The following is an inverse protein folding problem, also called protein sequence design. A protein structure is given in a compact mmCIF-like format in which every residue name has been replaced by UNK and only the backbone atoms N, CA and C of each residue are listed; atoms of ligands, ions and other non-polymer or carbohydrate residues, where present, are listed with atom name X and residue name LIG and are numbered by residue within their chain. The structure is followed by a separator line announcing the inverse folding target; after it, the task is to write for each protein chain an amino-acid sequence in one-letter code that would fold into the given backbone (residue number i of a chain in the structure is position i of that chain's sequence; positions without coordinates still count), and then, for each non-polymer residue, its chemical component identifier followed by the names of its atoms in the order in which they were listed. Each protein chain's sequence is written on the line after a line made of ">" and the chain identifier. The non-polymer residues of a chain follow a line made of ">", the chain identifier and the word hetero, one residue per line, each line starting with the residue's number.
data_IF_184310275118
#
_entry.id   IF_184310275118
#
_cell.length_a   1.000
_cell.length_b   1.000
_cell.length_c   1.000
_cell.angle_alpha   90.00
_cell.angle_beta   90.00
_cell.angle_gamma   90.00
#
_symmetry.space_group_name_H-M   'P 1'
#
loop_
_entity.id
_entity.type
_entity.pdbx_description
1 polymer ?
#
# COMPACT_ATOMS: atom_id res chain seq x y z
N UNK A 1 -17.55 47.56 33.95
CA UNK A 1 -16.00 48.37 33.46
C UNK A 1 -15.54 46.95 32.55
N UNK A 2 -15.28 47.31 31.63
CA UNK A 2 -14.85 46.92 30.22
C UNK A 2 -13.33 46.73 30.31
N UNK A 3 -12.61 45.87 30.87
CA UNK A 3 -11.03 45.67 30.92
C UNK A 3 -10.99 45.62 29.09
N UNK A 4 -10.33 46.24 28.55
CA UNK A 4 -9.73 46.31 27.23
C UNK A 4 -8.65 45.46 27.11
N UNK A 5 -8.42 44.44 26.38
CA UNK A 5 -7.53 43.42 25.93
C UNK A 5 -5.99 44.76 25.89
N UNK A 6 -4.77 44.44 26.32
CA UNK A 6 -3.97 45.31 26.15
C UNK A 6 -3.47 44.40 24.92
N UNK A 7 -2.66 45.39 23.84
CA UNK A 7 -2.33 44.84 22.60
C UNK A 7 -1.07 44.15 22.58
N UNK A 8 0.10 44.05 24.05
CA UNK A 8 0.71 43.02 24.34
C UNK A 8 0.23 42.36 25.02
N UNK A 9 -0.46 41.82 25.60
CA UNK A 9 -1.21 40.39 25.38
C UNK A 9 -1.69 39.51 24.57
N UNK A 10 -2.74 40.34 23.59
CA UNK A 10 -2.77 39.67 22.56
C UNK A 10 -1.55 39.36 21.84
N UNK A 11 -0.71 40.23 21.49
CA UNK A 11 0.72 39.82 20.60
C UNK A 11 1.67 38.25 21.56
N UNK A 12 1.28 38.41 23.08
CA UNK A 12 2.02 37.11 23.96
C UNK A 12 0.93 35.85 23.38
N UNK A 13 -0.18 35.77 23.56
CA UNK A 13 -1.25 34.61 23.08
C UNK A 13 -1.46 34.35 21.75
N UNK A 14 -0.71 34.99 20.72
CA UNK A 14 -0.11 34.58 19.46
C UNK A 14 0.96 33.90 19.50
N UNK A 15 1.65 34.59 20.36
CA UNK A 15 2.93 33.92 20.05
C UNK A 15 3.20 32.39 20.39
N UNK A 16 2.51 32.44 21.53
CA UNK A 16 2.09 30.79 22.36
C UNK A 16 1.60 30.11 21.88
N UNK A 17 0.23 30.10 21.36
CA UNK A 17 -0.35 29.73 20.33
C UNK A 17 0.41 29.10 18.89
N UNK A 18 1.32 30.10 17.63
CA UNK A 18 2.49 29.86 17.36
C UNK A 18 3.27 29.10 17.73
N UNK A 19 3.81 29.30 19.14
CA UNK A 19 5.10 28.32 19.30
C UNK A 19 4.39 26.66 19.66
N UNK A 20 3.31 26.48 20.05
CA UNK A 20 2.36 25.18 20.14
C UNK A 20 2.08 24.55 18.87
N UNK A 21 1.85 25.46 17.71
CA UNK A 21 1.35 24.66 16.16
C UNK A 21 2.55 24.13 15.83
N UNK A 22 3.39 24.99 15.91
CA UNK A 22 5.16 24.52 15.52
C UNK A 22 5.59 22.80 15.92
N UNK A 23 5.04 22.71 17.00
CA UNK A 23 5.32 21.67 17.74
C UNK A 23 4.27 20.46 17.75
N UNK A 24 3.08 21.00 17.39
CA UNK A 24 2.25 19.77 17.47
C UNK A 24 1.71 19.84 15.99
N UNK A 25 1.38 19.97 14.96
CA UNK A 25 1.15 19.57 13.83
C UNK A 25 2.62 18.97 12.73
N UNK A 26 3.88 18.97 13.01
CA UNK A 26 4.57 17.87 12.59
C UNK A 26 4.72 16.65 13.62
N UNK A 27 4.63 16.32 14.78
CA UNK A 27 4.21 15.61 15.93
C UNK A 27 2.87 14.22 15.09
N UNK A 28 2.07 15.48 15.19
CA UNK A 28 0.45 14.98 14.01
C UNK A 28 0.65 14.31 13.19
N UNK A 29 1.34 14.55 12.37
CA UNK A 29 1.77 14.05 10.72
C UNK A 29 1.94 12.69 10.99
N UNK A 30 3.11 12.61 12.02
CA UNK A 30 3.98 11.11 11.83
C UNK A 30 2.87 10.27 12.70
N UNK A 31 2.13 10.83 13.75
CA UNK A 31 0.96 9.74 14.14
C UNK A 31 -0.13 9.11 12.75
N UNK A 32 -0.68 9.90 12.32
CA UNK A 32 -1.14 9.46 11.49
C UNK A 32 -0.73 9.03 10.21
N UNK A 33 0.29 9.09 9.90
CA UNK A 33 1.29 8.40 8.87
C UNK A 33 1.64 7.18 9.40
N UNK A 34 1.71 6.52 10.68
CA UNK A 34 1.70 5.58 11.88
C UNK A 34 0.85 4.58 11.61
N UNK A 35 -0.69 5.52 11.89
CA UNK A 35 -1.78 4.95 11.90
C UNK A 35 -2.54 4.22 10.92
N UNK A 36 -2.43 5.38 10.27
CA UNK A 36 -2.52 4.80 8.48
C UNK A 36 -1.88 3.22 7.57
N UNK A 37 -0.56 3.60 8.00
CA UNK A 37 0.31 2.50 7.62
C UNK A 37 -0.31 1.25 8.38
N UNK A 38 -0.38 1.46 9.71
CA UNK A 38 -0.70 -0.21 9.96
C UNK A 38 -1.94 -0.74 9.54
N UNK A 39 -2.82 0.17 9.72
CA UNK A 39 -4.63 -0.01 8.71
C UNK A 39 -3.91 -0.66 7.84
N UNK A 40 -3.65 0.04 6.68
CA UNK A 40 -3.28 -0.13 5.58
C UNK A 40 -2.89 -1.87 5.41
N UNK A 41 -1.52 -1.90 6.03
CA UNK A 41 -0.69 -2.74 6.27
C UNK A 41 -1.59 -4.42 6.63
N UNK A 42 -2.63 -4.01 7.39
CA UNK A 42 -3.37 -4.71 7.46
C UNK A 42 -4.65 -5.40 6.95
N UNK A 43 -5.07 -4.36 6.20
CA UNK A 43 -5.66 -4.65 5.21
C UNK A 43 -5.53 -5.68 4.17
N UNK A 44 -4.22 -4.58 3.46
CA UNK A 44 -3.56 -5.81 2.40
C UNK A 44 -2.95 -7.02 2.54
N UNK A 45 -2.58 -7.29 3.93
CA UNK A 45 -2.53 -8.39 4.06
C UNK A 45 -3.81 -9.52 4.47
N UNK A 46 -5.00 -8.63 4.93
CA UNK A 46 -6.45 -9.63 4.72
C UNK A 46 -6.91 -9.64 2.95
N UNK A 47 -6.76 -8.81 2.58
CA UNK A 47 -6.89 -8.80 1.00
C UNK A 47 -5.94 -10.20 0.24
N UNK A 48 -4.76 -10.03 0.06
CA UNK A 48 -3.84 -11.23 -0.29
C UNK A 48 -3.91 -12.47 0.20
N UNK A 49 -4.54 -12.53 1.66
CA UNK A 49 -4.89 -13.96 1.97
C UNK A 49 -6.43 -14.39 1.68
N UNK A 50 -7.01 -13.86 1.46
CA UNK A 50 -8.39 -14.35 0.77
C UNK A 50 -7.85 -14.21 -0.55
N UNK A 51 -7.23 -13.66 -1.82
CA UNK A 51 -6.43 -14.14 -3.08
C UNK A 51 -6.48 -15.53 -2.77
N UNK A 52 -5.01 -16.11 -1.72
CA UNK A 52 -4.28 -17.05 -1.13
C UNK A 52 -5.67 -18.32 -1.60
N UNK A 53 -6.53 -18.01 -0.94
CA UNK A 53 -7.77 -18.78 -0.63
C UNK A 53 -8.20 -19.18 -2.38
N UNK A 54 -8.93 -17.99 -2.62
CA UNK A 54 -9.45 -18.23 -4.02
C UNK A 54 -8.45 -18.71 -4.95
N UNK A 55 -7.17 -18.98 -4.73
CA UNK A 55 -5.75 -19.26 -6.04
C UNK A 55 -5.94 -20.51 -5.31
N UNK A 56 -5.82 -21.43 -3.90
CA UNK A 56 -6.03 -22.25 -3.68
C UNK A 56 -7.40 -23.47 -4.13
N UNK A 57 -8.31 -22.76 -4.13
CA UNK A 57 -9.67 -23.76 -4.22
C UNK A 57 -9.98 -23.65 -5.86
N UNK A 58 -9.46 -22.51 -6.44
CA UNK A 58 -9.89 -22.04 -7.95
C UNK A 58 -8.77 -23.11 -8.70
N UNK A 59 -7.28 -23.58 -8.30
CA UNK A 59 -6.70 -24.65 -8.64
C UNK A 59 -5.76 -23.84 -10.33
N UNK A 60 -6.50 -22.34 -10.17
CA UNK A 60 -6.16 -22.13 -11.98
C UNK A 60 -5.10 -21.15 -11.26
N UNK A 61 -4.01 -20.25 -12.04
CA UNK A 61 -3.25 -19.64 -12.60
C UNK A 61 -3.74 -18.09 -12.37
N UNK A 62 -3.68 -17.65 -11.08
CA UNK A 62 -3.47 -16.04 -10.95
C UNK A 62 -2.86 -15.10 -11.38
N UNK A 63 -3.17 -13.60 -11.56
CA UNK A 63 -2.05 -12.54 -11.85
C UNK A 63 -2.67 -11.61 -10.92
N UNK A 64 -1.17 -11.12 -9.97
CA UNK A 64 -1.35 -10.15 -9.32
C UNK A 64 -0.99 -8.96 -10.32
N UNK A 65 -1.59 -7.79 -9.91
CA UNK A 65 -0.99 -6.94 -10.89
C UNK A 65 -1.23 -5.65 -9.33
N UNK A 66 -0.32 -4.71 -10.07
CA UNK A 66 -0.18 -3.26 -8.92
C UNK A 66 -0.02 -2.19 -10.14
N UNK A 67 -1.48 -1.26 -10.10
CA UNK A 67 -1.60 0.14 -10.16
C UNK A 67 -0.75 0.70 -9.39
N UNK A 68 -0.24 2.06 -10.18
CA UNK A 68 -0.18 3.72 -8.85
C UNK A 68 -0.04 4.85 -9.51
N UNK A 69 -0.58 5.91 -8.99
CA UNK A 69 -0.62 6.65 -9.52
C UNK A 69 0.08 7.93 -8.44
N UNK A 70 1.22 8.34 -9.36
CA UNK A 70 2.44 8.88 -8.32
C UNK A 70 1.69 10.42 -8.05
N UNK A 71 0.93 10.66 -8.98
CA UNK A 71 0.76 12.47 -8.23
C UNK A 71 -0.06 12.46 -7.57
N UNK A 72 -1.11 11.42 -7.31
CA UNK A 72 -2.14 11.22 -6.59
C UNK A 72 -1.36 10.98 -5.10
N UNK A 73 -0.73 9.87 -4.69
CA UNK A 73 0.50 9.02 -4.35
C UNK A 73 -1.04 7.51 -4.12
N UNK A 74 -1.81 7.44 -4.88
CA UNK A 74 -2.78 6.70 -4.95
C UNK A 74 -2.26 4.80 -5.71
N UNK A 75 -2.79 4.24 -5.07
CA UNK A 75 -2.40 2.29 -5.67
C UNK A 75 -3.54 1.77 -5.44
N UNK A 76 -3.76 0.92 -6.30
CA UNK A 76 -4.53 -0.20 -6.16
C UNK A 76 -3.41 -1.71 -6.51
N UNK A 77 -4.17 -3.43 -6.07
CA UNK A 77 -4.16 -4.07 -6.68
C UNK A 77 -5.14 -4.72 -7.58
N UNK A 78 -4.73 -5.36 -8.71
CA UNK A 78 -5.94 -6.05 -8.96
C UNK A 78 -5.52 -7.63 -8.86
N UNK A 79 -6.28 -8.71 -8.61
CA UNK A 79 -6.43 -10.58 -8.32
C UNK A 79 -7.30 -10.92 -9.36
N UNK A 80 -6.64 -11.42 -10.28
CA UNK A 80 -7.12 -12.10 -11.41
C UNK A 80 -6.96 -12.99 -12.35
N UNK A 81 -7.91 -13.89 -13.01
CA UNK A 81 -7.86 -15.09 -13.56
C UNK A 81 -6.38 -14.71 -14.92
N UNK A 82 -5.29 -15.54 -15.15
CA UNK A 82 -4.57 -15.50 -16.13
C UNK A 82 -5.24 -15.09 -17.40
N UNK A 83 -4.84 -14.62 -17.70
CA UNK A 83 -5.61 -14.29 -19.32
C UNK A 83 -4.73 -13.10 -19.92
N UNK A 84 -4.96 -13.25 -21.38
CA UNK A 84 -4.79 -11.91 -21.92
C UNK A 84 -4.87 -10.74 -21.98
N UNK A 85 -6.30 -10.45 -21.29
CA UNK A 85 -6.59 -8.98 -20.99
C UNK A 85 -6.13 -8.68 -19.32
N UNK A 86 -5.59 -7.52 -19.20
CA UNK A 86 -5.46 -7.25 -17.71
C UNK A 86 -5.95 -5.93 -17.42
N UNK A 87 -6.46 -6.68 -16.07
CA UNK A 87 -7.62 -5.27 -15.85
C UNK A 87 -6.93 -4.30 -14.93
N UNK A 88 -7.35 -2.84 -14.98
CA UNK A 88 -7.10 -1.65 -14.66
C UNK A 88 -7.71 -2.12 -13.07
N UNK A 89 -7.00 -1.71 -12.05
CA UNK A 89 -8.43 -1.08 -10.72
C UNK A 89 -8.42 0.02 -10.62
N UNK A 90 -8.31 0.97 -11.61
CA UNK A 90 -8.34 2.16 -11.48
C UNK A 90 -10.21 2.68 -12.13
N UNK A 91 -10.27 1.53 -13.16
CA UNK A 91 -11.58 1.57 -14.01
C UNK A 91 -11.86 -0.16 -13.98
N UNK A 92 -12.83 -0.66 -12.68
CA UNK A 92 -12.72 -1.97 -12.36
C UNK A 92 -13.87 -2.40 -13.38
N UNK A 93 -15.18 -1.28 -13.87
CA UNK A 93 -16.08 -1.46 -14.93
C UNK A 93 -15.61 -2.15 -16.03
N UNK A 94 -14.51 -1.45 -16.58
CA UNK A 94 -13.70 -2.69 -17.70
C UNK A 94 -13.48 -3.82 -17.42
N UNK A 95 -13.45 -4.34 -16.86
CA UNK A 95 -12.72 -5.56 -16.49
C UNK A 95 -13.92 -6.74 -16.69
N UNK A 96 -13.43 -7.70 -17.98
CA UNK A 96 -14.36 -8.67 -18.27
C UNK A 96 -15.01 -10.08 -16.83
N UNK A 97 -16.28 -9.66 -16.52
CA UNK A 97 -16.63 -10.82 -15.49
C UNK A 97 -16.09 -12.04 -15.58
N UNK A 98 -15.46 -12.63 -16.63
CA UNK A 98 -14.98 -14.09 -16.69
C UNK A 98 -13.73 -14.14 -15.90
N UNK A 99 -12.96 -13.03 -15.73
CA UNK A 99 -11.67 -13.02 -15.16
C UNK A 99 -11.40 -12.78 -13.70
N UNK A 100 -12.63 -13.00 -12.85
CA UNK A 100 -13.05 -13.75 -11.31
C UNK A 100 -11.85 -12.16 -11.12
N UNK A 101 -12.18 -10.77 -11.25
CA UNK A 101 -10.79 -10.04 -10.64
C UNK A 101 -11.52 -9.80 -9.27
N UNK A 102 -10.60 -9.29 -8.34
CA UNK A 102 -11.05 -8.94 -7.31
C UNK A 102 -10.01 -7.74 -7.37
N UNK A 103 -10.60 -6.59 -6.63
CA UNK A 103 -9.50 -5.11 -6.41
C UNK A 103 -9.59 -4.95 -5.04
N UNK A 104 -8.71 -4.33 -4.96
CA UNK A 104 -8.09 -3.17 -3.53
C UNK A 104 -7.66 -2.48 -4.00
N UNK A 105 -8.08 -1.18 -3.21
CA UNK A 105 -8.09 0.04 -3.15
C UNK A 105 -7.01 0.42 -2.09
N UNK A 106 -5.73 1.58 -2.24
CA UNK A 106 -5.77 2.66 -0.79
C UNK A 106 -6.58 3.13 -0.30
N UNK A 107 -7.00 3.25 0.87
CA UNK A 107 -7.80 3.83 1.39
C UNK A 107 -7.15 5.21 1.69
N UNK A 108 -6.16 5.15 2.16
CA UNK A 108 -5.17 6.26 3.16
C UNK A 108 -4.44 6.92 1.53
N UNK A 109 -5.38 7.43 0.71
CA UNK A 109 -4.50 8.37 -0.06
C UNK A 109 -3.72 9.66 -0.09
N UNK A 110 -2.93 9.18 -0.13
CA UNK A 110 -1.55 10.91 0.40
C UNK A 110 -0.53 10.15 1.41
N UNK A 111 -0.69 9.02 1.66
CA UNK A 111 -0.05 8.61 2.79
C UNK A 111 0.97 7.21 3.18
N UNK A 112 0.38 7.23 1.64
CA UNK A 112 0.69 5.54 1.99
C UNK A 112 1.31 5.13 -0.08
N UNK A 113 2.13 4.17 -0.40
CA UNK A 113 2.87 4.08 -1.34
C UNK A 113 3.21 2.60 -1.52
N UNK A 114 2.84 2.14 -2.63
CA UNK A 114 3.20 0.77 -3.43
C UNK A 114 4.04 0.25 -4.17
N UNK A 115 5.61 0.01 -3.88
CA UNK A 115 6.61 -0.40 -4.36
C UNK A 115 6.91 -1.77 -5.00
N UNK A 116 6.78 -1.64 -5.94
CA UNK A 116 7.38 -3.28 -7.46
C UNK A 116 8.01 -2.93 -8.08
N UNK A 117 9.13 -4.05 -9.01
CA UNK A 117 9.56 -4.14 -10.07
C UNK A 117 8.47 -3.81 -11.35
N UNK A 118 7.35 -4.66 -11.34
CA UNK A 118 7.12 -4.64 -12.64
C UNK A 118 5.07 -3.48 -12.00
N UNK A 119 4.73 -2.71 -12.65
CA UNK A 119 3.05 -2.56 -12.63
C UNK A 119 2.31 -2.59 -13.86
N UNK A 120 0.86 -2.20 -13.53
CA UNK A 120 0.23 -2.13 -15.03
C UNK A 120 0.50 -1.16 -16.10
N UNK A 121 0.98 -1.84 -17.37
CA UNK A 121 0.21 -3.05 -17.68
C UNK A 121 0.40 -4.41 -17.55
N UNK A 122 1.86 -4.10 -17.03
CA UNK A 122 2.51 -5.78 -16.66
C UNK A 122 2.20 -6.17 -15.65
N UNK A 123 2.04 -7.56 -14.89
CA UNK A 123 1.79 -8.81 -14.32
C UNK A 123 3.27 -8.05 -13.06
N UNK A 124 3.09 -7.95 -11.84
CA UNK A 124 3.98 -8.02 -11.04
C UNK A 124 4.14 -9.63 -10.58
N UNK A 125 3.02 -10.28 -10.18
CA UNK A 125 3.38 -11.79 -10.30
C UNK A 125 2.35 -12.56 -10.40
N UNK A 126 2.79 -14.11 -10.43
CA UNK A 126 1.90 -14.97 -10.60
C UNK A 126 1.37 -15.84 -9.68
N UNK A 127 0.25 -15.74 -9.32
CA UNK A 127 -0.07 -17.28 -8.14
C UNK A 127 -0.76 -18.34 -8.31
N UNK A 128 -0.49 -19.30 -8.07
CA UNK A 128 -0.93 -20.89 -8.44
C UNK A 128 -1.06 -21.52 -7.26
N UNK A 129 -1.91 -22.77 -6.97
CA UNK A 129 -2.20 -23.37 -6.06
C UNK A 129 -0.85 -24.53 -6.12
N UNK A 130 -0.17 -24.86 -7.43
CA UNK A 130 0.81 -26.08 -7.27
C UNK A 130 2.04 -25.34 -6.59
N UNK A 131 2.38 -26.33 -5.66
CA UNK A 131 3.49 -26.14 -5.44
C UNK A 131 5.07 -25.83 -6.38
N UNK A 132 5.76 -24.96 -5.99
CA UNK A 132 6.71 -25.37 -6.71
C UNK A 132 6.52 -23.86 -8.06
N UNK A 133 5.76 -23.27 -8.80
CA UNK A 133 5.36 -22.69 -9.69
C UNK A 133 5.80 -21.15 -9.56
N UNK A 134 5.93 -20.51 -8.25
CA UNK A 134 6.09 -19.66 -8.03
C UNK A 134 7.48 -18.66 -8.06
N UNK A 135 7.54 -17.35 -8.91
CA UNK A 135 8.61 -16.58 -8.68
C UNK A 135 8.72 -15.98 -7.23
N UNK A 136 9.55 -16.29 -6.74
CA UNK A 136 9.65 -15.28 -5.44
C UNK A 136 9.36 -13.90 -5.20
N UNK A 137 8.50 -13.13 -5.43
CA UNK A 137 7.99 -11.85 -5.71
C UNK A 137 8.09 -11.17 -4.41
N UNK A 138 8.63 -9.73 -4.02
CA UNK A 138 8.47 -9.16 -3.07
C UNK A 138 7.66 -7.85 -3.50
N UNK A 139 6.82 -7.15 -2.83
CA UNK A 139 6.73 -5.53 -3.12
C UNK A 139 7.00 -4.71 -1.56
N UNK A 140 6.83 -3.46 -1.18
CA UNK A 140 7.21 -2.75 -0.25
C UNK A 140 5.82 -1.61 -0.27
N UNK A 141 5.03 -1.89 1.04
CA UNK A 141 3.85 -0.77 1.45
C UNK A 141 4.97 0.51 2.14
N UNK A 142 5.08 1.43 1.45
CA UNK A 142 5.73 2.35 2.48
C UNK A 142 5.14 3.60 2.60
N UNK A 143 5.93 4.33 3.71
CA UNK A 143 5.01 5.80 3.99
C UNK A 143 6.27 6.66 3.98
N UNK A 144 6.38 8.03 4.52
CA UNK A 144 7.75 8.92 4.81
C UNK A 144 8.80 8.49 5.57
N UNK A 145 7.85 7.57 6.87
CA UNK A 145 8.39 7.28 7.83
C UNK A 145 8.83 5.87 8.21
N UNK A 146 7.86 4.80 7.54
CA UNK A 146 7.80 3.54 7.63
C UNK A 146 7.55 2.84 6.48
N UNK A 147 8.48 1.82 6.95
CA UNK A 147 8.35 0.73 5.42
C UNK A 147 8.03 -0.62 5.81
N UNK A 148 7.32 -1.88 4.82
CA UNK A 148 7.17 -3.23 5.09
C UNK A 148 7.07 -3.96 4.22
N UNK A 149 7.93 -4.75 3.80
CA UNK A 149 7.96 -5.89 2.90
C UNK A 149 6.89 -7.39 3.04
N UNK A 150 6.67 -7.42 1.74
CA UNK A 150 5.74 -7.95 1.53
C UNK A 150 6.53 -9.25 0.49
N UNK A 151 6.64 -10.36 1.21
CA UNK A 151 7.69 -11.47 0.36
C UNK A 151 6.40 -12.62 0.20
N UNK A 152 5.92 -13.23 -1.18
CA UNK A 152 5.08 -13.93 -1.27
C UNK A 152 6.04 -15.23 -1.93
N UNK A 153 6.15 -16.35 -0.99
CA UNK A 153 6.79 -17.40 -1.23
C UNK A 153 6.25 -18.51 -1.92
N UNK A 154 6.80 -19.64 -2.59
CA UNK A 154 6.59 -20.53 -3.33
C UNK A 154 5.47 -21.55 -3.29
N UNK A 155 4.54 -21.03 -2.08
CA UNK A 155 3.34 -21.96 -1.44
C UNK A 155 1.99 -21.30 -1.03
N UNK A 156 2.41 -20.13 -1.72
CA UNK A 156 1.07 -19.15 -1.47
C UNK A 156 1.38 -18.70 0.02
N UNK A 157 2.27 -18.54 0.63
CA UNK A 157 2.37 -18.00 1.70
C UNK A 157 3.08 -16.12 1.90
N UNK A 158 1.94 -15.53 2.36
CA UNK A 158 2.83 -13.90 2.57
C UNK A 158 3.55 -14.13 3.70
N UNK A 159 4.56 -13.60 3.78
CA UNK A 159 5.75 -13.13 5.39
C UNK A 159 5.72 -11.41 5.19
N UNK A 160 4.95 -11.21 5.88
CA UNK A 160 5.40 -9.24 6.41
C UNK A 160 6.49 -9.26 7.04
N UNK A 161 7.75 -8.83 6.88
CA UNK A 161 8.67 -8.21 7.67
C UNK A 161 8.74 -6.96 7.60
N UNK A 162 8.83 -6.56 9.03
CA UNK A 162 8.50 -5.04 9.37
C UNK A 162 10.18 -4.67 9.69
N UNK A 163 10.73 -3.32 9.27
CA UNK A 163 11.92 -2.92 8.51
C UNK A 163 13.43 -3.47 8.54
N UNK A 164 13.64 -4.75 9.43
CA UNK A 164 14.77 -4.92 9.14
C UNK A 164 15.47 -6.02 8.44
N UNK A 165 14.82 -6.37 7.18
CA UNK A 165 15.47 -7.12 6.22
C UNK A 165 15.55 -6.84 4.90
N UNK A 166 16.27 -5.40 4.80
CA UNK A 166 16.77 -4.44 3.23
C UNK A 166 17.46 -6.05 2.50
N UNK A 167 17.81 -6.84 2.28
CA UNK A 167 18.67 -7.25 1.45
C UNK A 167 18.20 -8.20 0.50
N UNK A 168 17.27 -8.18 0.16
CA UNK A 168 16.39 -9.29 -0.64
C UNK A 168 15.26 -8.82 -1.95
N UNK A 169 15.02 -7.79 -1.14
CA UNK A 169 13.95 -7.03 -2.36
C UNK A 169 14.47 -5.40 -3.15
N UNK A 170 15.21 -4.82 -2.24
CA UNK A 170 15.92 -3.98 -3.12
C UNK A 170 17.27 -4.25 -4.47
N UNK A 171 17.63 -5.86 -3.83
CA UNK A 171 18.49 -6.48 -4.53
C UNK A 171 18.62 -7.05 -6.36
N UNK A 172 17.45 -6.35 -6.88
CA UNK A 172 17.51 -6.65 -8.01
C UNK A 172 17.24 -5.21 -8.85
N UNK A 173 18.62 -4.17 -8.72
CA UNK A 173 18.55 -3.82 -9.84
C UNK A 173 18.92 -4.33 -10.97
N UNK A 174 18.20 -3.69 -11.77
CA UNK A 174 18.19 -3.48 -13.14
C UNK A 174 19.64 -4.46 -13.81
N UNK A 175 19.30 -5.77 -14.81
CA UNK A 175 20.18 -5.71 -15.61
C UNK A 175 19.29 -5.27 -16.92
#
# INVERSE_FOLDING_TARGET
>A
MKRGFTLLEILMVLLLISSMLLVVLPNWTRVIDFISFEQEQRQLWIFLRQVQTRVATSGQVWFLIANRDVNRQHWCLTAQLKSEYICDCFAPQHCPQRLSAQFYSSHFTGYTMLKTKHYYPNTMTRLSAVRDTLETTCFVLQTDYQKAIFSLFNVGSIKLKKEASLSACEHNKEN
#
